data_IF_527140391339
#
_entry.id   IF_527140391339
#
_cell.length_a   1.000
_cell.length_b   1.000
_cell.length_c   1.000
_cell.angle_alpha   90.00
_cell.angle_beta   90.00
_cell.angle_gamma   90.00
#
_symmetry.space_group_name_H-M   'P 1'
#
loop_
_entity.id
_entity.type
_entity.pdbx_description
1 polymer ?
#
# COMPACT_ATOMS: atom_id res chain seq x y z
N UNK A 1 -33.84 -51.19 -38.92
CA UNK A 1 -32.10 -51.23 -38.71
C UNK A 1 -31.98 -49.50 -38.25
N UNK A 2 -32.09 -48.75 -37.75
CA UNK A 2 -32.03 -47.29 -37.64
C UNK A 2 -30.19 -47.17 -36.72
N UNK A 3 -29.33 -47.05 -37.63
CA UNK A 3 -28.09 -46.53 -36.35
C UNK A 3 -28.55 -45.10 -36.00
N UNK A 4 -28.30 -44.93 -34.50
CA UNK A 4 -28.19 -43.51 -33.62
C UNK A 4 -26.97 -43.12 -34.01
N UNK A 5 -26.82 -41.73 -34.54
CA UNK A 5 -25.33 -41.16 -34.21
C UNK A 5 -25.38 -40.40 -33.02
N UNK A 6 -24.58 -40.84 -32.26
CA UNK A 6 -24.34 -39.94 -30.63
C UNK A 6 -23.69 -38.76 -31.52
N UNK A 7 -24.01 -37.48 -31.31
CA UNK A 7 -23.28 -36.09 -30.64
C UNK A 7 -22.85 -36.04 -29.76
N UNK A 8 -21.70 -36.29 -29.52
CA UNK A 8 -20.13 -35.93 -28.27
C UNK A 8 -20.43 -34.03 -28.61
N UNK A 9 -21.01 -33.25 -28.18
CA UNK A 9 -21.01 -31.95 -27.66
C UNK A 9 -19.68 -31.97 -26.91
N UNK A 10 -18.84 -31.22 -27.56
CA UNK A 10 -17.79 -30.95 -26.85
C UNK A 10 -17.91 -28.95 -26.41
N UNK A 11 -18.09 -29.29 -25.19
CA UNK A 11 -18.55 -28.32 -24.73
C UNK A 11 -16.95 -27.36 -24.26
N UNK A 12 -16.69 -26.69 -24.70
CA UNK A 12 -15.45 -25.35 -25.10
C UNK A 12 -16.07 -24.63 -24.07
N UNK A 13 -15.26 -24.92 -22.47
CA UNK A 13 -15.30 -24.11 -21.65
C UNK A 13 -14.78 -22.59 -21.84
N UNK A 14 -15.08 -21.76 -22.40
CA UNK A 14 -13.78 -20.70 -22.49
C UNK A 14 -14.05 -20.14 -21.16
N UNK A 15 -12.83 -20.06 -20.49
CA UNK A 15 -12.73 -19.98 -19.34
C UNK A 15 -12.60 -18.12 -19.62
N UNK A 16 -13.42 -17.01 -19.51
CA UNK A 16 -12.83 -16.32 -19.66
C UNK A 16 -12.29 -15.40 -18.53
N UNK A 17 -10.77 -15.09 -18.60
CA UNK A 17 -9.96 -14.46 -17.76
C UNK A 17 -11.04 -12.71 -17.83
N UNK A 18 -12.14 -12.63 -16.69
CA UNK A 18 -12.23 -11.59 -16.41
C UNK A 18 -10.98 -11.21 -15.45
N UNK A 19 -9.96 -10.05 -16.35
CA UNK A 19 -9.24 -9.22 -16.04
C UNK A 19 -9.96 -8.35 -15.03
N UNK A 20 -10.41 -8.68 -14.12
CA UNK A 20 -10.93 -7.44 -12.61
C UNK A 20 -9.79 -6.23 -13.09
N UNK A 21 -10.04 -5.20 -13.79
CA UNK A 21 -9.41 -4.02 -13.42
C UNK A 21 -9.70 -4.04 -11.98
N UNK A 22 -8.89 -3.91 -11.38
CA UNK A 22 -8.89 -4.27 -9.38
C UNK A 22 -8.86 -2.63 -9.57
N UNK A 23 -9.68 -1.92 -9.01
CA UNK A 23 -10.44 -0.54 -8.47
C UNK A 23 -9.07 -0.37 -7.95
N UNK A 24 -8.29 0.96 -8.25
CA UNK A 24 -7.50 1.41 -7.70
C UNK A 24 -7.77 1.75 -6.59
N UNK A 25 -7.74 0.95 -5.54
CA UNK A 25 -7.56 1.49 -4.20
C UNK A 25 -6.75 2.52 -4.10
N UNK A 26 -6.54 4.02 -3.47
CA UNK A 26 -6.13 4.99 -3.85
C UNK A 26 -6.05 5.41 -2.37
N UNK A 27 -5.28 4.59 -1.46
CA UNK A 27 -4.95 5.03 -0.30
C UNK A 27 -3.49 5.94 -0.22
N UNK A 28 -3.98 7.08 0.81
CA UNK A 28 -2.87 8.06 0.75
C UNK A 28 -2.17 8.04 2.60
N UNK A 29 -0.85 7.87 2.00
CA UNK A 29 -0.20 7.68 3.70
C UNK A 29 0.88 8.36 4.35
N UNK A 30 1.22 8.80 5.73
CA UNK A 30 2.05 9.83 5.95
C UNK A 30 2.76 9.61 6.97
N UNK A 31 4.15 9.09 7.07
CA UNK A 31 4.92 9.54 8.20
C UNK A 31 5.67 11.10 8.93
N UNK A 32 5.53 11.28 9.87
CA UNK A 32 5.86 12.48 10.37
C UNK A 32 7.53 11.82 11.59
N UNK A 33 8.46 12.05 11.53
CA UNK A 33 9.30 11.74 12.73
C UNK A 33 9.40 12.14 13.73
N UNK A 34 9.63 11.29 15.27
CA UNK A 34 9.31 12.57 16.54
C UNK A 34 10.35 13.54 16.63
N UNK A 35 11.42 13.76 15.99
CA UNK A 35 11.97 14.67 16.00
C UNK A 35 11.33 15.96 15.28
N UNK A 36 10.30 16.01 14.66
CA UNK A 36 9.60 16.82 14.20
C UNK A 36 8.31 17.15 14.54
N UNK A 37 7.93 16.11 15.18
CA UNK A 37 6.91 16.55 16.44
C UNK A 37 6.48 17.39 17.57
N UNK A 38 5.80 18.11 17.92
CA UNK A 38 5.97 18.96 18.77
C UNK A 38 5.92 18.22 20.30
N UNK A 39 5.63 17.03 20.60
CA UNK A 39 5.44 16.23 21.88
C UNK A 39 6.42 14.79 21.75
N UNK A 40 7.42 15.24 20.74
CA UNK A 40 8.52 13.87 20.45
C UNK A 40 7.74 12.77 20.33
N UNK A 41 6.58 12.70 19.87
CA UNK A 41 6.09 11.19 19.38
C UNK A 41 6.15 11.01 17.79
N UNK A 42 6.22 9.65 17.29
CA UNK A 42 5.68 9.47 15.60
C UNK A 42 4.37 9.77 15.25
N UNK A 43 4.35 10.28 14.33
CA UNK A 43 2.70 10.62 13.85
C UNK A 43 3.08 9.77 12.83
N UNK A 44 1.84 8.71 12.42
CA UNK A 44 1.27 8.10 11.06
C UNK A 44 -0.06 7.78 10.99
N UNK A 45 -0.38 7.85 9.47
CA UNK A 45 -2.19 7.53 9.18
C UNK A 45 -2.00 7.39 7.68
N UNK A 46 -3.11 6.91 7.66
CA UNK A 46 -3.64 6.60 6.05
C UNK A 46 -5.06 6.95 6.03
N UNK A 47 -5.53 7.24 4.79
CA UNK A 47 -7.01 7.07 4.67
C UNK A 47 -6.88 5.68 3.44
N UNK A 48 -8.03 5.18 3.60
CA UNK A 48 -8.54 4.11 2.74
C UNK A 48 -10.03 4.83 2.02
N UNK A 49 -9.63 4.50 0.65
CA UNK A 49 -10.16 5.48 -0.24
C UNK A 49 -10.33 4.27 -1.76
N UNK A 50 -11.95 4.32 -1.10
CA UNK A 50 -12.67 2.90 -1.84
C UNK A 50 -13.60 3.57 -2.81
N UNK A 51 -13.46 3.09 -4.18
CA UNK A 51 -14.09 3.53 -5.72
C UNK A 51 -15.83 3.58 -4.53
N UNK A 52 -16.86 4.36 -4.94
CA UNK A 52 -17.61 4.69 -4.63
C UNK A 52 -18.80 5.46 -5.48
N UNK A 53 -19.94 5.30 -6.17
CA UNK A 53 -20.37 3.84 -6.53
C UNK A 53 -19.14 3.13 -7.30
N UNK A 54 -19.35 1.90 -7.43
CA UNK A 54 -18.72 0.58 -8.43
C UNK A 54 -19.34 1.42 -9.70
N UNK A 55 -18.69 1.07 -10.95
CA UNK A 55 -18.90 1.47 -12.65
C UNK A 55 -20.43 0.56 -12.23
N UNK A 56 -20.65 -0.20 -12.02
CA UNK A 56 -21.56 -1.23 -12.39
C UNK A 56 -22.85 -0.41 -11.81
N UNK A 57 -22.76 0.14 -10.64
CA UNK A 57 -23.97 1.16 -9.86
C UNK A 57 -24.58 0.37 -8.57
N UNK A 58 -23.26 -1.10 -8.23
CA UNK A 58 -23.75 -1.85 -7.29
C UNK A 58 -23.10 -1.07 -5.84
N UNK A 59 -23.64 -0.73 -5.01
CA UNK A 59 -23.53 -0.28 -3.69
C UNK A 59 -22.61 -1.70 -2.82
N UNK A 60 -21.66 -1.74 -3.10
CA UNK A 60 -21.29 -3.06 -2.14
C UNK A 60 -19.86 -2.64 -1.64
N UNK A 61 -20.87 -2.41 -0.26
CA UNK A 61 -19.93 -2.67 0.88
C UNK A 61 -19.77 -0.88 1.04
N UNK A 62 -20.69 -0.32 2.40
CA UNK A 62 -19.85 0.70 3.35
C UNK A 62 -18.99 -0.04 4.07
N UNK A 63 -17.62 -0.28 4.11
CA UNK A 63 -16.77 -0.77 4.91
C UNK A 63 -17.19 -0.22 6.32
N UNK A 64 -17.69 -0.53 6.85
CA UNK A 64 -18.43 -0.56 8.29
C UNK A 64 -17.14 -0.84 9.00
N UNK A 65 -16.23 0.35 9.49
CA UNK A 65 -15.43 -0.12 10.15
C UNK A 65 -15.97 -0.04 12.43
N UNK A 66 -15.48 -1.25 12.55
CA UNK A 66 -15.66 -1.62 14.16
C UNK A 66 -14.00 -1.39 14.56
N UNK A 67 -14.45 -1.17 16.24
CA UNK A 67 -13.30 -1.42 16.87
C UNK A 67 -13.53 -2.16 17.82
N UNK A 68 -12.40 -3.38 17.44
CA UNK A 68 -12.49 -4.24 18.05
C UNK A 68 -11.34 -4.33 19.43
N UNK A 69 -11.71 -5.20 20.92
CA UNK A 69 -10.64 -5.42 21.95
C UNK A 69 -10.77 -6.66 21.96
N UNK A 70 -9.07 -7.42 21.26
CA UNK A 70 -8.81 -8.67 21.99
C UNK A 70 -8.32 -8.70 22.77
N UNK A 71 -8.59 -9.58 24.02
CA UNK A 71 -8.31 -10.11 25.38
C UNK A 71 -7.00 -10.75 25.11
N UNK A 72 -5.96 -10.90 26.22
CA UNK A 72 -4.64 -11.58 26.13
C UNK A 72 -5.18 -13.03 26.56
N UNK A 73 -4.86 -14.17 25.70
CA UNK A 73 -5.44 -15.28 25.72
C UNK A 73 -4.50 -16.13 25.35
N UNK A 74 -4.44 -17.53 26.13
CA UNK A 74 -3.14 -18.67 26.39
C UNK A 74 -4.37 -19.72 25.16
N UNK A 75 -3.36 -20.33 24.48
CA UNK A 75 -3.72 -21.27 23.35
C UNK A 75 -3.12 -22.26 23.72
N UNK A 76 -3.72 -23.33 23.31
CA UNK A 76 -3.56 -25.03 23.28
C UNK A 76 -2.54 -25.34 22.13
N UNK A 77 -1.83 -26.22 21.78
CA UNK A 77 -1.23 -26.49 20.91
C UNK A 77 -2.00 -27.49 20.11
N UNK A 78 -1.65 -27.16 18.67
CA UNK A 78 -2.46 -26.99 17.45
C UNK A 78 -3.67 -25.90 17.40
N UNK A 79 -3.95 -24.50 18.45
CA UNK A 79 -4.97 -24.18 18.20
C UNK A 79 -4.25 -23.00 16.71
N UNK A 80 -5.02 -22.33 16.05
CA UNK A 80 -4.94 -22.02 14.98
C UNK A 80 -5.47 -20.91 14.59
N UNK A 81 -4.51 -20.11 13.99
CA UNK A 81 -5.63 -18.00 13.18
C UNK A 81 -5.46 -18.75 11.77
N UNK A 82 -6.54 -18.71 11.62
CA UNK A 82 -7.03 -18.92 9.84
C UNK A 82 -7.25 -17.69 9.62
N UNK A 83 -6.68 -17.42 8.05
CA UNK A 83 -6.62 -16.70 7.46
C UNK A 83 -7.90 -17.17 6.21
N UNK A 84 -9.42 -16.65 6.00
CA UNK A 84 -10.02 -16.94 5.72
C UNK A 84 -9.75 -16.74 3.68
N UNK A 85 -9.27 -15.68 3.67
CA UNK A 85 -9.29 -15.39 2.22
C UNK A 85 -8.63 -16.38 1.68
N UNK A 86 -7.31 -16.32 2.30
CA UNK A 86 -6.50 -17.56 1.64
C UNK A 86 -6.52 -19.14 1.77
N UNK A 87 -7.04 -19.68 3.15
CA UNK A 87 -7.12 -20.74 3.85
C UNK A 87 -5.93 -20.83 4.47
N UNK A 88 -4.88 -19.74 4.57
CA UNK A 88 -3.54 -20.10 5.66
C UNK A 88 -4.04 -20.08 6.85
N UNK A 89 -3.37 -20.67 7.62
CA UNK A 89 -2.90 -21.44 8.73
C UNK A 89 -1.57 -20.57 9.00
N UNK A 90 -1.88 -20.27 10.68
CA UNK A 90 -0.77 -19.96 11.13
C UNK A 90 -0.90 -20.34 12.61
N UNK A 91 0.01 -21.25 13.19
CA UNK A 91 0.03 -21.95 15.12
C UNK A 91 -0.26 -20.35 15.63
N UNK A 92 -1.35 -20.67 16.80
CA UNK A 92 -0.91 -19.63 17.86
C UNK A 92 0.06 -20.01 18.82
N UNK A 93 0.72 -19.13 19.27
CA UNK A 93 1.85 -18.88 20.43
C UNK A 93 0.44 -19.60 21.71
N UNK A 94 1.50 -20.08 22.88
CA UNK A 94 1.24 -20.55 24.19
C UNK A 94 0.36 -19.50 24.40
N UNK A 95 0.97 -18.04 24.50
CA UNK A 95 0.25 -17.22 25.19
C UNK A 95 0.56 -15.89 23.84
N UNK A 96 -0.84 -15.14 23.69
CA UNK A 96 -0.66 -14.12 22.94
C UNK A 96 -1.30 -12.71 23.72
N UNK A 97 -0.94 -11.92 23.28
CA UNK A 97 -0.86 -10.04 23.66
C UNK A 97 -2.54 -9.75 23.98
N UNK A 98 -2.95 -8.99 24.41
CA UNK A 98 -3.89 -8.39 24.29
C UNK A 98 -3.50 -6.98 23.57
N UNK A 99 -4.90 -7.03 22.14
CA UNK A 99 -4.27 -5.76 21.38
C UNK A 99 -5.99 -5.32 20.91
N UNK A 100 -5.52 -4.12 19.67
CA UNK A 100 -7.18 -3.83 19.82
C UNK A 100 -6.83 -3.82 18.01
N UNK A 101 -8.19 -3.77 17.10
CA UNK A 101 -7.79 -3.73 16.14
C UNK A 101 -9.13 -2.74 15.54
N UNK A 102 -9.21 -1.53 14.51
CA UNK A 102 -9.98 -1.40 13.75
C UNK A 102 -9.92 -2.29 12.50
N UNK A 103 -11.03 -2.82 12.41
CA UNK A 103 -11.87 -3.72 11.23
C UNK A 103 -12.84 -3.46 10.13
N UNK A 104 -12.85 -4.19 9.11
CA UNK A 104 -14.66 -4.52 8.21
C UNK A 104 -15.05 -5.08 8.81
N UNK A 105 -16.28 -4.64 9.20
CA UNK A 105 -17.20 -5.61 9.64
C UNK A 105 -17.35 -7.03 8.67
N UNK A 106 -17.47 -8.04 9.74
CA UNK A 106 -17.18 -9.51 9.17
C UNK A 106 -18.69 -10.27 8.70
N UNK A 107 -19.62 -9.54 8.98
CA UNK A 107 -21.06 -9.86 7.92
C UNK A 107 -21.07 -9.66 6.74
N UNK A 108 -20.14 -8.22 6.54
CA UNK A 108 -20.18 -7.93 5.05
C UNK A 108 -19.29 -8.79 4.37
N UNK A 109 -18.42 -9.55 4.22
CA UNK A 109 -17.52 -10.29 3.90
C UNK A 109 -17.46 -12.04 4.23
N UNK A 110 -17.43 -12.43 3.18
CA UNK A 110 -16.89 -13.86 3.18
C UNK A 110 -15.59 -14.55 3.43
N UNK A 111 -14.55 -13.01 3.46
CA UNK A 111 -13.09 -13.41 3.70
C UNK A 111 -13.19 -12.97 5.51
N UNK A 112 -13.95 -12.87 6.39
CA UNK A 112 -13.51 -12.82 7.63
C UNK A 112 -13.16 -11.21 8.35
N UNK A 113 -12.85 -11.25 9.28
CA UNK A 113 -12.78 -9.83 9.81
C UNK A 113 -11.30 -9.24 9.04
N UNK A 114 -11.36 -7.94 8.05
CA UNK A 114 -10.22 -7.65 7.83
C UNK A 114 -9.46 -6.24 8.62
N UNK A 115 -8.87 -6.94 9.18
CA UNK A 115 -7.56 -5.90 10.41
C UNK A 115 -6.77 -4.95 9.57
N UNK A 116 -7.35 -3.81 9.87
CA UNK A 116 -6.10 -2.88 8.47
C UNK A 116 -5.42 -2.17 9.67
N UNK A 117 -5.60 -1.93 10.90
CA UNK A 117 -4.53 -0.99 11.96
C UNK A 117 -4.97 -1.46 13.69
N UNK A 118 -4.34 -1.41 14.21
CA UNK A 118 -4.33 -1.42 15.93
C UNK A 118 -3.00 -1.31 16.47
N UNK A 119 -3.15 -1.33 18.14
CA UNK A 119 -2.21 -1.42 18.91
C UNK A 119 -1.83 -2.55 20.00
N UNK A 120 -1.14 -2.52 20.59
CA UNK A 120 -0.55 -4.01 21.55
C UNK A 120 -1.27 -3.66 23.00
N UNK A 121 -1.08 -4.05 24.05
CA UNK A 121 -0.61 -3.79 25.37
C UNK A 121 0.57 -3.33 25.85
N UNK A 122 1.71 -3.56 24.53
CA UNK A 122 3.25 -3.03 25.54
C UNK A 122 3.32 -2.31 24.26
N UNK A 123 2.33 -0.90 23.62
CA UNK A 123 2.15 -0.28 22.99
C UNK A 123 2.96 -0.25 21.64
N UNK A 124 2.90 -1.32 20.82
CA UNK A 124 3.42 -1.59 19.51
C UNK A 124 1.97 -1.36 18.80
N UNK A 125 1.90 -0.05 17.81
CA UNK A 125 1.04 -0.01 16.66
C UNK A 125 1.41 -0.50 15.59
N UNK A 126 0.55 -0.67 14.28
CA UNK A 126 0.42 -1.12 13.01
C UNK A 126 -0.38 -0.63 12.24
N UNK A 127 -0.05 -0.28 11.38
CA UNK A 127 -1.23 -0.15 10.14
C UNK A 127 -0.71 -0.96 8.77
N UNK A 128 -1.67 -2.30 8.48
CA UNK A 128 -1.31 -2.95 7.03
C UNK A 128 -1.74 -2.38 6.14
N UNK A 129 -1.32 -1.04 4.83
CA UNK A 129 -2.39 -0.47 4.46
C UNK A 129 -2.38 -0.24 3.30
N UNK A 130 -1.42 -0.53 2.24
CA UNK A 130 -1.27 0.34 0.92
C UNK A 130 -1.13 -0.95 0.09
N UNK A 131 -1.87 -1.62 -0.26
CA UNK A 131 -1.38 -2.41 -1.17
C UNK A 131 -1.03 -1.45 -2.46
N UNK A 132 0.06 -2.31 -2.59
CA UNK A 132 0.91 -1.95 -3.89
C UNK A 132 1.24 -2.77 -4.93
N UNK A 133 1.41 -1.91 -6.00
CA UNK A 133 1.30 -3.02 -7.57
C UNK A 133 3.05 -3.00 -7.53
N UNK A 134 3.10 -4.75 -7.26
CA UNK A 134 4.28 -5.54 -7.96
C UNK A 134 4.52 -5.10 -9.43
N UNK A 135 5.64 -4.89 -9.74
CA UNK A 135 6.31 -5.17 -10.92
C UNK A 135 6.21 -6.13 -11.43
N UNK A 136 5.70 -6.71 -13.06
CA UNK A 136 5.33 -7.60 -13.68
C UNK A 136 6.17 -8.36 -13.87
N UNK A 137 8.07 -7.06 -14.54
CA UNK A 137 9.10 -8.13 -14.43
C UNK A 137 9.08 -8.65 -13.48
N UNK A 138 8.66 -8.78 -12.21
CA UNK A 138 9.46 -9.71 -10.94
C UNK A 138 7.85 -10.31 -10.77
N UNK A 139 6.79 -10.23 -10.58
CA UNK A 139 6.18 -11.21 -10.33
C UNK A 139 5.37 -11.78 -11.65
N UNK A 140 5.54 -11.12 -12.36
CA UNK A 140 5.12 -12.47 -13.33
C UNK A 140 3.95 -11.75 -14.19
N UNK A 141 3.32 -12.14 -15.50
CA UNK A 141 2.02 -11.19 -15.81
C UNK A 141 2.48 -10.46 -17.10
N UNK A 142 0.89 -9.50 -17.70
CA UNK A 142 1.54 -9.03 -18.40
C UNK A 142 1.47 -6.80 -17.99
N UNK A 143 2.48 -6.16 -18.39
CA UNK A 143 2.52 -4.95 -18.29
C UNK A 143 2.53 -4.06 -19.68
N UNK A 144 2.06 -2.89 -19.53
CA UNK A 144 2.19 -1.64 -20.34
C UNK A 144 3.94 -1.71 -20.54
N UNK A 145 4.16 -1.66 -22.11
CA UNK A 145 5.87 -0.84 -22.61
C UNK A 145 5.77 0.40 -21.36
N UNK A 146 6.84 0.85 -20.94
CA UNK A 146 7.63 2.27 -21.03
C UNK A 146 8.25 2.83 -21.80
N UNK A 147 7.59 3.92 -22.26
CA UNK A 147 8.92 4.77 -23.40
C UNK A 147 10.13 5.43 -23.00
N UNK A 148 10.95 5.55 -23.87
CA UNK A 148 11.80 5.63 -22.53
C UNK A 148 12.23 7.28 -22.03
N UNK A 149 11.08 8.03 -22.34
CA UNK A 149 10.75 9.52 -21.70
C UNK A 149 10.47 9.01 -20.18
N UNK A 150 9.56 7.70 -20.27
CA UNK A 150 9.39 7.45 -18.85
C UNK A 150 7.29 7.39 -19.06
N UNK A 151 6.94 7.48 -20.13
CA UNK A 151 5.34 7.38 -20.43
C UNK A 151 5.34 5.78 -20.40
N UNK A 152 4.02 5.64 -19.85
CA UNK A 152 3.10 4.51 -19.84
C UNK A 152 2.46 4.33 -21.07
N UNK A 153 2.66 3.77 -22.33
CA UNK A 153 1.92 3.04 -23.53
C UNK A 153 0.66 2.68 -23.43
N UNK A 154 -0.12 3.24 -24.20
CA UNK A 154 -1.75 3.16 -23.57
C UNK A 154 -1.88 1.83 -24.67
N UNK A 155 -2.97 0.77 -24.74
CA UNK A 155 -3.08 -0.32 -25.71
C UNK A 155 -2.69 -1.31 -25.93
N UNK A 156 -3.10 -2.92 -25.94
CA UNK A 156 -2.69 -4.08 -26.20
C UNK A 156 -1.67 -4.34 -26.71
N UNK A 157 -1.17 -3.64 -27.61
CA UNK A 157 -0.22 -3.38 -28.66
C UNK A 157 1.08 -3.39 -27.81
N UNK A 158 0.68 -2.44 -26.56
CA UNK A 158 1.93 -2.41 -25.93
C UNK A 158 2.27 -2.86 -24.39
N UNK A 159 0.98 -3.89 -24.77
CA UNK A 159 1.24 -4.91 -23.39
C UNK A 159 2.82 -5.72 -23.93
N UNK A 160 3.10 -6.54 -22.58
CA UNK A 160 4.38 -6.87 -22.71
C UNK A 160 4.25 -8.26 -21.63
N UNK A 161 4.21 -9.47 -21.86
CA UNK A 161 3.95 -10.89 -21.00
C UNK A 161 5.60 -11.21 -20.25
N UNK A 162 5.85 -10.66 -19.27
CA UNK A 162 6.89 -10.94 -18.44
C UNK A 162 6.68 -12.41 -17.94
N UNK A 163 7.85 -13.29 -17.80
CA UNK A 163 7.78 -14.78 -16.98
C UNK A 163 8.07 -14.23 -15.75
N UNK A 164 7.43 -15.13 -14.20
CA UNK A 164 7.59 -14.71 -13.13
C UNK A 164 8.61 -14.98 -12.98
N UNK A 165 9.51 -14.17 -11.65
CA UNK A 165 10.84 -14.58 -11.22
C UNK A 165 10.35 -14.42 -9.57
N UNK A 166 9.74 -13.92 -9.12
CA UNK A 166 9.49 -14.17 -7.85
C UNK A 166 7.95 -13.82 -7.55
N UNK A 167 7.01 -14.98 -8.41
CA UNK A 167 5.46 -14.55 -8.31
C UNK A 167 4.54 -14.34 -6.94
N UNK A 168 3.55 -13.66 -7.08
CA UNK A 168 2.99 -13.57 -5.55
C UNK A 168 2.61 -15.20 -5.14
N UNK A 169 2.49 -15.80 -3.76
CA UNK A 169 2.12 -16.54 -3.15
C UNK A 169 0.73 -16.67 -2.75
N UNK A 170 -0.24 -17.25 -3.58
CA UNK A 170 -1.63 -17.64 -3.59
C UNK A 170 -2.39 -17.80 -2.07
N UNK A 171 -1.28 -18.52 -1.42
CA UNK A 171 -1.16 -18.49 0.20
C UNK A 171 -0.64 -18.43 1.18
N UNK A 172 0.20 -16.80 0.47
CA UNK A 172 1.01 -16.14 1.59
C UNK A 172 0.31 -15.44 2.28
N UNK A 173 0.85 -14.44 3.28
CA UNK A 173 0.43 -13.56 3.79
C UNK A 173 -0.48 -12.26 2.87
N UNK A 174 -1.38 -11.80 3.94
CA UNK A 174 -2.21 -11.15 3.33
C UNK A 174 -2.26 -9.78 4.17
N UNK A 175 -2.56 -8.68 3.42
CA UNK A 175 -3.07 -7.67 4.40
C UNK A 175 -4.14 -7.77 5.71
N UNK A 176 -5.33 -8.96 4.73
CA UNK A 176 -6.45 -8.86 6.13
C UNK A 176 -5.84 -9.62 7.50
N UNK A 177 -5.25 -10.46 7.38
CA UNK A 177 -4.67 -11.00 8.54
C UNK A 177 -3.37 -10.52 9.19
N UNK A 178 -2.41 -9.71 8.38
CA UNK A 178 -1.22 -9.20 9.08
C UNK A 178 -1.35 -8.91 10.57
N UNK A 179 -2.28 -7.78 11.08
CA UNK A 179 -2.70 -7.22 12.17
C UNK A 179 -3.02 -8.10 13.46
N UNK A 180 -3.67 -9.24 12.96
CA UNK A 180 -4.40 -10.26 13.80
C UNK A 180 -2.69 -11.33 13.79
N UNK A 181 -2.29 -11.72 13.15
CA UNK A 181 -1.06 -12.00 13.09
C UNK A 181 0.79 -11.85 14.13
N UNK A 182 0.33 -10.37 14.20
CA UNK A 182 1.58 -9.59 14.52
C UNK A 182 1.33 -9.26 15.52
N UNK A 183 0.32 -8.38 16.08
CA UNK A 183 0.22 -7.52 17.38
C UNK A 183 0.55 -8.29 18.37
N UNK A 184 -0.65 -9.45 18.36
CA UNK A 184 -0.83 -10.16 19.70
C UNK A 184 0.60 -10.84 20.24
N UNK A 185 1.41 -10.94 19.40
CA UNK A 185 3.07 -11.75 19.59
C UNK A 185 4.06 -10.65 19.52
N UNK A 186 4.37 -9.55 19.32
CA UNK A 186 5.38 -8.52 19.34
C UNK A 186 5.12 -7.46 20.90
N UNK A 187 6.67 -6.94 21.30
CA UNK A 187 6.99 -6.12 22.11
C UNK A 187 7.54 -4.65 21.48
N UNK A 188 7.72 -4.91 20.42
CA UNK A 188 8.25 -3.65 19.84
C UNK A 188 8.19 -3.12 18.62
N UNK A 189 8.44 -2.46 17.64
CA UNK A 189 8.02 -2.78 16.68
C UNK A 189 9.38 -2.96 15.78
N UNK A 190 10.69 -3.11 16.16
CA UNK A 190 11.52 -3.98 15.39
C UNK A 190 11.05 -5.39 15.07
N UNK A 191 10.65 -6.14 16.72
CA UNK A 191 10.30 -7.38 16.73
C UNK A 191 8.98 -7.38 15.99
N UNK A 192 7.71 -6.63 15.32
CA UNK A 192 7.01 -6.60 14.66
C UNK A 192 7.72 -7.26 13.10
N UNK A 193 8.66 -6.06 12.65
CA UNK A 193 8.68 -6.14 10.80
C UNK A 193 9.97 -7.64 11.57
N UNK A 194 10.45 -7.87 12.14
CA UNK A 194 10.98 -9.40 12.11
C UNK A 194 9.99 -10.43 12.13
N UNK A 195 8.88 -10.24 12.75
CA UNK A 195 7.64 -11.51 12.52
C UNK A 195 7.65 -11.77 11.35
N UNK A 196 7.06 -10.06 10.74
CA UNK A 196 6.54 -10.05 9.17
C UNK A 196 7.80 -10.59 8.53
N UNK A 197 9.12 -10.17 8.21
CA UNK A 197 10.34 -11.02 7.73
C UNK A 197 9.95 -12.31 7.72
N UNK A 198 9.67 -12.72 8.92
CA UNK A 198 10.27 -14.60 8.89
C UNK A 198 8.84 -15.06 8.24
N UNK A 199 7.78 -14.60 8.03
CA UNK A 199 6.13 -15.18 7.75
C UNK A 199 6.56 -15.22 6.55
N UNK A 200 7.21 -14.28 6.01
CA UNK A 200 7.27 -13.71 4.35
C UNK A 200 8.20 -14.60 3.66
N UNK A 201 9.36 -15.31 4.30
CA UNK A 201 10.21 -15.98 4.47
C UNK A 201 9.95 -17.29 4.21
N UNK A 202 8.92 -17.83 4.75
CA UNK A 202 8.40 -19.29 5.07
C UNK A 202 7.38 -19.68 4.63
N UNK A 203 6.05 -18.51 4.01
CA UNK A 203 4.85 -18.78 3.75
C UNK A 203 4.74 -17.90 1.89
N UNK A 204 5.96 -16.78 1.86
CA UNK A 204 5.44 -15.83 1.06
C UNK A 204 4.34 -15.09 1.02
N UNK A 205 4.50 -13.52 0.49
CA UNK A 205 3.09 -12.84 0.81
C UNK A 205 1.82 -12.94 -0.59
N UNK A 206 0.61 -12.95 -0.54
CA UNK A 206 -0.01 -13.47 -1.30
C UNK A 206 -0.09 -12.04 -2.51
N UNK A 207 0.16 -10.85 -1.96
CA UNK A 207 0.19 -9.09 -2.65
C UNK A 207 1.65 -8.52 -2.09
N UNK A 208 1.65 -7.25 -2.85
CA UNK A 208 2.32 -5.92 -2.96
C UNK A 208 1.87 -5.53 -1.53
N UNK A 209 2.57 -4.90 -0.43
CA UNK A 209 2.02 -4.33 0.32
C UNK A 209 3.04 -3.27 1.21
N UNK A 210 2.54 -2.49 1.43
CA UNK A 210 3.06 -1.65 2.72
C UNK A 210 3.00 -1.34 3.97
N UNK A 211 3.60 -1.58 4.95
CA UNK A 211 3.43 -1.40 6.06
C UNK A 211 4.01 -0.67 7.68
N UNK A 212 3.48 -0.21 8.35
CA UNK A 212 4.25 0.49 9.52
C UNK A 212 3.98 -0.30 10.70
N UNK A 213 5.44 -0.19 11.05
CA UNK A 213 5.08 -0.71 12.94
C UNK A 213 5.66 0.91 13.26
N UNK A 214 5.41 1.02 14.76
CA UNK A 214 5.98 1.79 15.60
C UNK A 214 5.46 1.53 16.76
N UNK A 215 6.96 2.18 17.79
CA UNK A 215 6.67 2.11 19.46
C UNK A 215 6.93 3.38 19.71
N UNK A 216 7.33 3.24 21.24
CA UNK A 216 7.10 4.59 21.87
C UNK A 216 8.97 4.84 21.43
N UNK A 217 9.75 4.02 20.88
CA UNK A 217 11.22 4.26 20.71
C UNK A 217 11.47 4.47 19.13
N UNK A 218 11.10 3.69 18.38
CA UNK A 218 11.25 3.48 17.05
C UNK A 218 10.09 3.67 15.78
N UNK A 219 10.33 3.64 14.99
CA UNK A 219 9.24 3.21 13.28
C UNK A 219 9.91 2.71 12.42
N UNK A 220 9.29 1.62 12.08
CA UNK A 220 9.49 0.41 11.00
C UNK A 220 8.98 0.80 10.09
N UNK A 221 9.22 1.35 8.69
CA UNK A 221 8.33 1.26 7.36
C UNK A 221 8.95 -0.04 7.04
N UNK A 222 8.21 -0.94 5.72
CA UNK A 222 8.38 -2.08 5.36
C UNK A 222 7.58 -1.99 4.48
N UNK A 223 7.99 -2.02 2.96
CA UNK A 223 7.90 -2.29 1.90
C UNK A 223 7.86 -4.12 1.08
N UNK A 224 6.83 -4.65 0.99
CA UNK A 224 6.94 -6.00 0.26
C UNK A 224 6.70 -6.05 -1.03
N UNK A 225 7.49 -6.65 -2.20
CA UNK A 225 7.71 -6.32 -3.57
C UNK A 225 7.25 -7.18 -4.40
N UNK A 226 7.55 -8.38 -3.50
CA UNK A 226 6.66 -9.71 -4.54
C UNK A 226 6.56 -11.15 -3.61
N UNK A 227 6.52 -12.23 -3.81
CA UNK A 227 6.15 -13.54 -3.39
C UNK A 227 7.24 -13.52 -1.97
N UNK A 228 8.56 -13.09 -2.18
CA UNK A 228 9.58 -13.47 -0.99
C UNK A 228 10.31 -11.83 -0.96
N UNK A 229 10.14 -11.17 -1.70
CA UNK A 229 11.17 -9.91 -1.52
C UNK A 229 10.03 -8.77 -0.81
N UNK A 230 11.14 -8.43 0.17
CA UNK A 230 11.19 -7.12 0.89
C UNK A 230 12.19 -6.48 2.23
N UNK A 231 11.74 -5.27 2.24
CA UNK A 231 12.83 -4.35 2.80
C UNK A 231 11.96 -4.02 3.75
N UNK A 232 12.57 -3.65 5.18
CA UNK A 232 11.78 -3.16 5.94
C UNK A 232 13.14 -2.17 6.58
N UNK A 233 12.77 -0.45 6.65
CA UNK A 233 13.28 0.18 7.30
C UNK A 233 13.16 1.12 8.41
N UNK A 234 14.44 1.44 9.41
CA UNK A 234 14.32 2.03 10.40
C UNK A 234 13.96 3.39 10.03
N UNK A 235 13.13 3.85 10.04
CA UNK A 235 12.88 5.61 9.77
C UNK A 235 13.32 6.53 10.71
N UNK A 236 13.98 7.53 10.28
CA UNK A 236 14.68 8.61 10.99
C UNK A 236 13.65 9.29 11.31
N UNK A 237 14.22 9.96 12.73
CA UNK A 237 13.58 10.70 13.58
C UNK A 237 13.10 11.72 13.17
N UNK A 238 13.85 12.71 12.36
CA UNK A 238 13.95 13.86 11.45
C UNK A 238 13.28 14.38 10.03
N UNK A 239 13.09 13.01 9.49
CA UNK A 239 12.08 12.56 8.43
C UNK A 239 10.88 13.13 8.57
N UNK A 240 9.85 13.68 7.30
CA UNK A 240 8.73 13.38 7.11
C UNK A 240 8.57 12.25 5.27
N UNK A 241 7.43 11.55 5.90
CA UNK A 241 6.89 11.36 3.86
C UNK A 241 5.54 11.51 3.80
N UNK A 242 5.36 11.02 2.88
CA UNK A 242 4.21 10.89 2.15
C UNK A 242 3.86 9.66 0.77
N UNK A 243 3.16 8.78 0.76
CA UNK A 243 3.53 7.61 -0.02
C UNK A 243 2.37 7.10 -0.48
N UNK A 244 1.74 6.96 -1.38
CA UNK A 244 0.53 6.42 -2.32
C UNK A 244 0.99 4.90 -2.27
N UNK A 245 -0.32 4.25 -3.45
CA UNK A 245 -0.31 2.79 -3.44
C UNK A 245 1.14 2.35 -4.77
N UNK A 246 2.19 2.39 -4.16
CA UNK A 246 3.21 2.33 -4.85
C UNK A 246 4.74 2.39 -4.02
N UNK A 247 5.50 1.67 -3.94
CA UNK A 247 6.52 1.43 -3.84
C UNK A 247 7.58 2.78 -3.61
N UNK A 248 8.31 3.19 -2.53
CA UNK A 248 8.86 4.85 -2.63
C UNK A 248 10.10 4.54 -1.65
N UNK A 249 10.37 3.57 -1.21
CA UNK A 249 11.87 3.50 -0.28
C UNK A 249 13.08 3.71 -1.23
N UNK A 250 13.71 4.97 -1.36
CA UNK A 250 14.75 4.88 -2.43
C UNK A 250 16.23 3.80 -2.22
N UNK A 251 17.22 4.94 -2.24
CA UNK A 251 18.49 3.96 -1.87
C UNK A 251 18.38 4.01 -0.25
N UNK A 252 18.76 2.38 0.02
CA UNK A 252 19.67 1.83 1.09
C UNK A 252 20.68 0.77 1.10
N UNK A 253 21.46 0.34 2.02
CA UNK A 253 22.55 -0.15 2.05
C UNK A 253 21.68 -1.52 2.70
N UNK A 254 22.05 -2.81 2.06
CA UNK A 254 21.41 -3.88 2.57
C UNK A 254 22.11 -4.77 3.85
N UNK A 255 24.26 -4.18 4.00
CA UNK A 255 24.57 -4.46 5.13
C UNK A 255 24.26 -3.92 6.44
N UNK A 256 23.70 -2.59 5.77
CA UNK A 256 22.98 -2.04 7.76
C UNK A 256 22.21 -2.99 8.30
N UNK A 257 22.84 -3.65 9.00
CA UNK A 257 21.56 -4.39 10.00
C UNK A 257 21.08 -4.14 11.03
N UNK A 258 21.57 -2.68 11.58
CA UNK A 258 20.61 -2.29 12.45
C UNK A 258 19.63 -1.28 11.91
N UNK A 259 19.24 -1.21 10.78
CA UNK A 259 18.34 -0.09 10.17
C UNK A 259 17.56 -0.43 8.95
N UNK A 260 18.28 -1.81 8.58
CA UNK A 260 17.34 -2.48 7.45
C UNK A 260 17.25 -4.10 7.69
N UNK A 261 16.09 -4.61 7.35
CA UNK A 261 15.87 -5.64 7.27
C UNK A 261 15.20 -5.68 5.82
N UNK A 262 16.47 -6.94 5.51
CA UNK A 262 15.48 -7.30 3.78
C UNK A 262 15.85 -8.48 3.92
N UNK A 263 15.08 -9.20 2.52
CA UNK A 263 15.30 -10.85 2.36
C UNK A 263 16.17 -10.77 1.42
N UNK A 264 16.55 -12.21 1.37
CA UNK A 264 17.84 -12.68 1.00
C UNK A 264 18.23 -12.53 -0.64
N UNK A 265 17.02 -12.73 -0.94
CA UNK A 265 17.05 -12.41 -2.76
C UNK A 265 17.14 -11.34 -3.33
N UNK A 266 16.59 -9.93 -2.73
CA UNK A 266 16.14 -8.63 -3.10
C UNK A 266 16.94 -8.00 -4.10
N UNK A 267 18.41 -8.89 -4.28
CA UNK A 267 19.63 -7.90 -5.23
C UNK A 267 19.19 -8.99 -6.37
N UNK A 268 19.51 -10.29 -5.95
CA UNK A 268 19.71 -11.14 -6.76
C UNK A 268 17.97 -11.57 -7.80
N UNK A 269 17.01 -11.39 -7.37
CA UNK A 269 15.53 -11.59 -8.14
C UNK A 269 15.64 -10.33 -9.08
N UNK A 270 16.11 -9.39 -8.98
CA UNK A 270 16.02 -7.84 -9.33
C UNK A 270 16.95 -7.86 -10.37
N UNK A 271 18.12 -8.25 -10.23
CA UNK A 271 19.67 -8.77 -11.24
C UNK A 271 18.41 -9.91 -12.27
N UNK A 272 17.37 -10.78 -11.97
CA UNK A 272 16.96 -12.14 -12.86
C UNK A 272 15.92 -11.15 -13.89
N UNK A 273 15.02 -9.94 -12.75
CA UNK A 273 14.22 -9.19 -13.47
C UNK A 273 14.55 -8.52 -14.36
N UNK A 274 16.33 -8.49 -14.43
CA UNK A 274 16.17 -7.04 -15.54
C UNK A 274 16.64 -5.61 -14.77
N UNK A 275 15.96 -5.23 -13.95
CA UNK A 275 15.40 -4.29 -13.17
C UNK A 275 16.25 -3.99 -12.13
N UNK A 276 17.41 -4.52 -12.03
CA UNK A 276 18.49 -3.46 -10.56
C UNK A 276 18.97 -2.32 -10.70
N UNK A 277 18.50 -1.74 -10.14
CA UNK A 277 19.23 -0.67 -9.89
C UNK A 277 20.28 -0.06 -8.63
N UNK A 278 21.57 0.09 -8.57
CA UNK A 278 22.20 0.07 -7.32
C UNK A 278 24.16 -0.49 -7.73
N UNK A 279 24.56 -0.63 -6.79
CA UNK A 279 25.55 -1.58 -6.74
C UNK A 279 25.69 -2.27 -6.04
N UNK A 280 25.96 -3.43 -6.31
CA UNK A 280 26.02 -4.59 -5.42
C UNK A 280 26.89 -5.21 -4.65
N UNK A 281 28.13 -4.50 -4.59
CA UNK A 281 29.45 -4.96 -4.65
C UNK A 281 29.82 -3.76 -3.56
N UNK A 282 28.79 -3.16 -2.81
CA UNK A 282 28.44 -2.40 -1.76
C UNK A 282 27.00 -3.03 -1.00
N UNK A 283 26.30 -3.31 -1.51
CA UNK A 283 25.24 -3.90 -1.17
C UNK A 283 24.11 -2.92 -0.88
N UNK A 284 24.50 -1.80 -1.94
CA UNK A 284 23.67 -0.41 -2.27
C UNK A 284 22.50 -0.88 -3.46
N UNK A 285 21.02 -0.51 -3.52
CA UNK A 285 20.08 -0.67 -3.62
C UNK A 285 19.18 1.17 -3.54
N UNK A 286 18.91 0.96 -5.04
CA UNK A 286 17.61 1.92 -5.25
C UNK A 286 16.03 1.28 -5.07
N UNK A 287 15.49 0.72 -4.09
CA UNK A 287 14.08 0.16 -3.97
C UNK A 287 13.60 0.58 -5.25
N UNK A 288 13.05 1.83 -4.99
CA UNK A 288 11.73 2.47 -5.79
C UNK A 288 12.40 2.35 -7.25
N UNK A 289 13.35 2.80 -7.35
CA UNK A 289 14.03 2.60 -9.28
C UNK A 289 14.04 0.89 -9.61
N UNK A 290 14.14 0.37 -8.43
CA UNK A 290 14.07 -1.29 -8.77
C UNK A 290 12.53 -1.70 -8.99
N UNK A 291 11.98 -1.51 -7.97
CA UNK A 291 10.91 -3.10 -7.72
C UNK A 291 9.72 -2.11 -8.31
N UNK A 292 9.42 -0.15 -7.69
CA UNK A 292 8.09 0.46 -8.21
C UNK A 292 8.00 0.43 -9.33
N UNK A 293 6.68 0.03 -10.13
CA UNK A 293 6.16 0.89 -11.91
C UNK A 293 6.37 2.33 -11.04
N UNK A 294 6.18 2.51 -12.72
CA UNK A 294 6.36 3.93 -13.34
C UNK A 294 5.45 4.96 -11.85
N UNK A 295 5.48 6.19 -11.70
CA UNK A 295 4.52 7.04 -10.87
C UNK A 295 3.30 7.27 -11.73
N UNK A 296 2.03 7.16 -11.57
CA UNK A 296 0.77 7.75 -12.22
C UNK A 296 0.64 8.77 -11.46
N UNK A 297 -0.26 9.33 -12.34
CA UNK A 297 -0.85 10.80 -12.21
C UNK A 297 -1.61 10.72 -10.73
N UNK A 298 -2.13 9.91 -10.39
CA UNK A 298 -3.07 9.58 -8.98
C UNK A 298 -2.04 9.68 -8.17
N UNK A 299 -0.70 8.75 -8.07
CA UNK A 299 0.29 8.62 -6.99
C UNK A 299 1.10 9.87 -6.69
N UNK A 300 1.47 10.64 -8.14
CA UNK A 300 1.68 11.98 -7.84
C UNK A 300 0.91 13.19 -7.46
N UNK A 301 -0.18 12.92 -7.28
CA UNK A 301 -1.12 13.72 -6.90
C UNK A 301 -1.10 13.73 -5.36
N UNK A 302 -1.32 12.50 -5.11
CA UNK A 302 -0.92 12.11 -3.59
C UNK A 302 0.09 12.97 -2.43
N UNK A 303 1.11 12.45 -3.61
CA UNK A 303 2.71 13.10 -2.42
C UNK A 303 2.75 14.37 -2.56
N UNK A 304 2.66 14.72 -3.94
CA UNK A 304 2.83 16.50 -4.16
C UNK A 304 2.33 17.13 -3.19
N UNK A 305 1.07 16.81 -3.13
CA UNK A 305 -0.32 17.93 -2.06
C UNK A 305 0.27 17.49 -0.42
N UNK A 306 0.47 16.64 -0.37
CA UNK A 306 0.87 15.75 0.86
C UNK A 306 2.33 16.84 1.47
N UNK A 307 3.37 16.91 0.80
CA UNK A 307 4.70 17.11 0.54
C UNK A 307 4.36 19.06 0.81
N UNK A 308 3.42 19.61 -0.26
CA UNK A 308 2.95 20.49 0.05
C UNK A 308 2.70 21.33 1.04
N UNK A 309 2.08 20.32 1.89
CA UNK A 309 1.22 20.82 2.86
C UNK A 309 1.89 20.84 4.10
N UNK A 310 2.87 19.54 4.14
CA UNK A 310 3.85 19.36 5.13
C UNK A 310 4.99 20.14 5.46
N UNK A 311 5.25 20.70 4.10
CA UNK A 311 6.45 21.97 3.77
C UNK A 311 6.00 22.40 2.41
N UNK A 312 5.06 23.67 3.00
CA UNK A 312 4.79 24.84 1.41
C UNK A 312 6.18 25.34 0.75
N UNK A 313 7.79 25.71 1.43
CA UNK A 313 8.85 26.22 0.82
C UNK A 313 9.60 24.54 -0.26
N UNK A 314 9.06 23.59 0.24
CA UNK A 314 10.32 22.52 -1.12
C UNK A 314 9.61 22.84 -2.39
N UNK A 315 10.79 22.38 -2.69
CA UNK A 315 10.94 22.69 -4.13
C UNK A 315 10.06 21.63 -5.40
N UNK A 316 9.57 20.59 -4.58
CA UNK A 316 8.83 19.49 -5.36
C UNK A 316 8.08 20.45 -6.58
N UNK A 317 7.97 19.70 -7.50
CA UNK A 317 7.03 20.36 -8.53
C UNK A 317 6.01 18.86 -8.92
N UNK A 318 4.46 19.14 -9.62
CA UNK A 318 3.88 18.34 -9.92
C UNK A 318 4.47 17.69 -11.05
N UNK A 319 5.48 17.79 -11.88
CA UNK A 319 5.95 17.00 -13.04
C UNK A 319 7.37 16.62 -12.93
N UNK A 320 7.65 16.52 -11.68
CA UNK A 320 8.95 15.58 -10.90
C UNK A 320 8.37 14.25 -11.30
N UNK A 321 9.57 13.37 -11.45
CA UNK A 321 9.33 12.18 -12.34
C UNK A 321 9.21 10.89 -10.86
N UNK A 322 9.89 11.68 -10.12
CA UNK A 322 9.85 10.66 -8.64
C UNK A 322 10.20 11.70 -7.82
N UNK A 323 9.80 11.71 -6.32
CA UNK A 323 9.75 12.48 -5.24
C UNK A 323 10.23 11.10 -4.00
N UNK A 324 11.85 11.95 -3.75
CA UNK A 324 12.13 11.30 -2.67
C UNK A 324 11.32 10.70 -1.22
N UNK A 325 11.51 9.55 -0.92
CA UNK A 325 10.89 9.13 -0.16
C UNK A 325 10.80 9.67 1.24
N UNK A 326 11.97 10.14 1.93
CA UNK A 326 12.63 10.99 3.30
C UNK A 326 12.13 12.57 2.78
N UNK A 327 11.70 13.36 3.22
CA UNK A 327 11.16 14.96 3.22
C UNK A 327 12.26 15.22 4.43
N UNK A 328 13.29 16.35 3.98
CA UNK A 328 13.36 17.15 5.25
C UNK A 328 12.50 18.79 5.43
N UNK A 329 11.87 18.97 6.61
CA UNK A 329 10.73 19.52 6.85
C UNK A 329 11.61 20.78 8.04
N UNK A 330 11.46 22.31 7.69
CA UNK A 330 11.96 23.13 8.77
C UNK A 330 11.37 23.30 9.90
N UNK A 331 10.06 22.57 10.15
CA UNK A 331 9.40 22.71 10.95
C UNK A 331 9.78 21.75 12.13
N UNK A 332 9.44 21.67 13.65
CA UNK A 332 9.58 20.94 15.02
C UNK A 332 8.85 21.00 15.23
N UNK A 333 7.10 21.32 15.25
CA UNK A 333 5.89 21.78 15.87
C UNK A 333 5.07 20.75 14.75
N UNK A 334 5.10 19.82 14.70
CA UNK A 334 3.49 18.84 13.73
C UNK A 334 3.29 18.39 14.77
N UNK A 335 1.98 18.10 14.53
CA UNK A 335 0.78 18.10 15.71
C UNK A 335 -0.10 17.17 14.80
N UNK A 336 -0.74 15.87 15.67
CA UNK A 336 -2.19 15.34 14.94
C UNK A 336 -2.89 16.00 14.36
N UNK A 337 -2.87 17.23 13.90
CA UNK A 337 -3.55 18.28 12.80
C UNK A 337 -3.20 18.01 11.88
N UNK A 338 -1.80 18.13 11.68
CA UNK A 338 -1.21 18.61 10.20
C UNK A 338 -1.26 17.57 9.72
N UNK A 339 -1.04 15.61 10.22
CA UNK A 339 -1.27 14.84 9.48
C UNK A 339 -3.02 14.69 9.42
N UNK A 340 -3.78 14.84 9.95
CA UNK A 340 -5.33 15.09 9.72
C UNK A 340 -5.36 15.70 8.60
N UNK A 341 -4.93 17.18 8.41
CA UNK A 341 -4.69 17.91 6.96
C UNK A 341 -4.50 17.33 5.57
N UNK A 342 -3.15 16.67 5.98
CA UNK A 342 -2.87 15.44 4.75
C UNK A 342 -3.70 15.04 4.40
N UNK A 343 -4.26 14.24 5.06
CA UNK A 343 -5.48 13.13 4.60
C UNK A 343 -7.05 13.59 4.70
N UNK A 344 -7.05 15.12 4.73
CA UNK A 344 -8.72 15.15 4.34
C UNK A 344 -8.70 16.45 2.86
N UNK A 345 -7.19 16.73 2.76
CA UNK A 345 -6.99 17.59 1.50
C UNK A 345 -7.27 16.29 0.20
N UNK A 346 -7.86 17.27 -0.52
CA UNK A 346 -8.66 17.18 -1.45
C UNK A 346 -7.62 17.96 -3.33
N UNK A 347 -6.80 18.60 -3.06
CA UNK A 347 -6.44 19.15 -4.25
C UNK A 347 -6.82 20.77 -4.75
N UNK A 348 -8.14 20.45 -3.67
CA UNK A 348 -9.02 22.46 -4.17
C UNK A 348 -7.73 23.31 -3.84
N UNK A 349 -7.07 23.22 -2.60
CA UNK A 349 -6.32 24.18 -2.04
C UNK A 349 -5.14 23.92 -1.55
N UNK A 350 -4.45 24.64 -1.69
CA UNK A 350 -3.15 24.40 -1.12
C UNK A 350 -2.24 25.82 -0.96
N UNK A 351 -2.12 25.46 0.64
CA UNK A 351 -1.79 27.09 1.58
C UNK A 351 -3.23 27.92 1.76
N UNK A 352 -3.97 27.49 1.58
CA UNK A 352 -5.26 28.23 1.35
C UNK A 352 -5.96 28.97 0.35
N UNK A 353 -5.39 28.92 -0.59
CA UNK A 353 -5.28 29.40 -2.45
C UNK A 353 -5.91 28.07 -2.90
N UNK A 354 -6.83 28.61 -4.24
CA UNK A 354 -6.92 27.86 -4.81
C UNK A 354 -6.05 27.17 -6.28
N UNK A 355 -5.95 26.14 -6.01
CA UNK A 355 -4.71 25.49 -7.13
C UNK A 355 -5.57 25.64 -8.44
N UNK A 356 -4.90 26.58 -9.57
CA UNK A 356 -4.97 26.77 -10.95
C UNK A 356 -5.20 25.33 -11.59
N UNK A 357 -6.34 24.81 -12.22
CA UNK A 357 -7.03 23.59 -13.10
C UNK A 357 -5.89 22.83 -13.74
N UNK A 358 -4.85 23.30 -14.18
CA UNK A 358 -3.63 22.95 -14.75
C UNK A 358 -2.27 22.17 -13.84
N UNK A 359 -2.81 22.83 -12.00
CA UNK A 359 -2.11 22.21 -11.65
C UNK A 359 -2.41 21.10 -10.67
N UNK A 360 -3.82 21.28 -10.57
CA UNK A 360 -4.92 20.11 -9.88
C UNK A 360 -4.23 18.85 -10.01
N UNK A 361 -3.85 18.27 -9.37
CA UNK A 361 -3.19 16.41 -9.53
C UNK A 361 -4.90 15.61 -10.26
N UNK A 362 -4.88 15.05 -10.94
CA UNK A 362 -5.77 14.24 -11.33
C UNK A 362 -6.93 14.84 -12.01
N UNK A 363 -6.76 15.98 -12.38
CA UNK A 363 -8.05 16.90 -13.06
C UNK A 363 -7.59 16.64 -14.73
N UNK A 364 -9.21 15.80 -15.30
CA UNK A 364 -9.02 15.54 -16.74
C UNK A 364 -9.60 16.39 -17.49
N UNK A 365 -8.84 17.55 -18.32
CA UNK A 365 -9.91 18.52 -18.71
C UNK A 365 -10.43 18.32 -20.17
N UNK A 366 -10.41 16.72 -20.57
CA UNK A 366 -11.46 16.39 -21.61
C UNK A 366 -13.01 15.73 -20.74
N UNK A 367 -13.37 15.33 -19.63
CA UNK A 367 -13.93 14.91 -18.87
C UNK A 367 -14.80 15.96 -17.98
N UNK A 368 -13.53 17.53 -17.42
CA UNK A 368 -14.20 18.31 -16.25
C UNK A 368 -14.70 18.13 -15.43
N UNK A 369 -15.19 16.72 -15.20
CA UNK A 369 -15.66 16.31 -14.04
C UNK A 369 -15.60 16.52 -12.56
N UNK A 370 -14.50 16.80 -12.30
CA UNK A 370 -13.94 16.64 -10.65
C UNK A 370 -14.14 18.12 -10.47
N UNK A 371 -14.02 19.19 -11.34
CA UNK A 371 -13.81 20.66 -11.09
C UNK A 371 -15.16 21.35 -10.70
N UNK A 372 -16.18 20.84 -11.50
CA UNK A 372 -17.56 20.61 -11.83
C UNK A 372 -17.95 20.23 -10.58
N UNK A 373 -17.69 19.34 -10.02
CA UNK A 373 -18.23 18.87 -9.15
C UNK A 373 -17.58 19.51 -7.72
N UNK A 374 -16.59 20.24 -7.82
CA UNK A 374 -15.72 21.14 -6.65
C UNK A 374 -16.55 22.45 -6.52
N UNK A 375 -17.15 22.62 -7.70
CA UNK A 375 -17.70 24.10 -8.45
C UNK A 375 -19.01 24.42 -7.34
N UNK A 376 -19.62 25.23 -6.43
CA UNK A 376 -20.72 25.50 -5.69
C UNK A 376 -22.03 25.92 -6.75
N UNK A 377 -21.66 26.45 -8.23
CA UNK A 377 -22.24 26.87 -9.19
C UNK A 377 -23.20 25.57 -10.13
N UNK A 378 -22.44 24.30 -10.06
CA UNK A 378 -22.47 23.25 -10.36
C UNK A 378 -23.85 22.42 -10.15
N UNK A 379 -25.02 22.28 -10.70
CA UNK A 379 -26.11 21.71 -10.71
C UNK A 379 -25.89 20.13 -9.75
N UNK A 380 -24.72 19.61 -9.71
CA UNK A 380 -24.15 18.11 -9.34
C UNK A 380 -23.77 18.68 -8.19
N UNK A 381 -23.10 19.90 -7.43
CA UNK A 381 -22.61 20.05 -6.85
C UNK A 381 -22.85 19.42 -5.31
N UNK A 382 -22.08 18.73 -4.68
CA UNK A 382 -22.25 17.54 -3.72
C UNK A 382 -22.94 16.62 -3.92
N UNK A 383 -23.46 15.88 -5.09
CA UNK A 383 -24.16 14.63 -5.31
C UNK A 383 -23.53 13.95 -5.05
N UNK A 384 -22.13 13.37 -5.99
CA UNK A 384 -21.35 12.73 -5.84
C UNK A 384 -20.36 12.50 -4.68
N UNK A 385 -20.01 11.63 -4.33
CA UNK A 385 -18.34 11.22 -3.30
C UNK A 385 -17.58 11.76 -4.39
N UNK A 386 -17.44 12.65 -4.41
CA UNK A 386 -16.37 13.46 -5.19
C UNK A 386 -14.82 13.37 -4.68
N UNK A 387 -14.98 12.62 -3.67
CA UNK A 387 -13.51 12.67 -3.22
C UNK A 387 -12.70 11.19 -3.72
N UNK A 388 -12.98 10.72 -4.74
CA UNK A 388 -12.00 9.75 -4.28
C UNK A 388 -11.07 9.82 -5.68
N UNK A 389 -11.93 9.92 -6.61
CA UNK A 389 -11.00 10.40 -8.27
C UNK A 389 -10.33 11.39 -7.89
N UNK A 390 -10.87 12.78 -7.36
CA UNK A 390 -9.89 13.94 -6.60
C UNK A 390 -8.44 13.76 -6.11
N UNK A 391 -9.11 12.88 -4.88
CA UNK A 391 -7.52 12.63 -3.86
C UNK A 391 -6.67 11.71 -5.16
N UNK A 392 -6.66 11.38 -6.27
CA UNK A 392 -5.64 10.84 -6.96
C UNK A 392 -5.56 12.21 -8.07
#
# INVERSE_FOLDING_TARGET
MNKKVSKTLLSTVLIGLVLSQQAVEACSAFIIGKGLTKDGSFLYGRTEDYPYPHEDGTQEHTHNKNFFVNPAKDYKEGDILLDKSTGTVYPHLKHEYKYTVVADDSRDSNEGIFSEHGFNEHGVSMTATVTATPRSEVVGGKAPKVAADGRVLEGPENEVEYPAIDPLVKAGVTEAIVTDLILPRVKTAKEAAQLLAKEIDEKGSAEGNIIVFADKNELWYMEIYSGHEYVAFKYPDDKYSVFPNTYFLGKVNINDKENIIASKGIIETAKKAGVFVGDESKGEIDLAATYAPPLERGDRSRVYAGIKLLNPSSNVTFQDKRYEFLQDSPRRDFTVIDGLNVQRNRFETLNGELVPDDQVPGYDTKTDAYRKQADPSDPNYGKYAYAQETKM
#
